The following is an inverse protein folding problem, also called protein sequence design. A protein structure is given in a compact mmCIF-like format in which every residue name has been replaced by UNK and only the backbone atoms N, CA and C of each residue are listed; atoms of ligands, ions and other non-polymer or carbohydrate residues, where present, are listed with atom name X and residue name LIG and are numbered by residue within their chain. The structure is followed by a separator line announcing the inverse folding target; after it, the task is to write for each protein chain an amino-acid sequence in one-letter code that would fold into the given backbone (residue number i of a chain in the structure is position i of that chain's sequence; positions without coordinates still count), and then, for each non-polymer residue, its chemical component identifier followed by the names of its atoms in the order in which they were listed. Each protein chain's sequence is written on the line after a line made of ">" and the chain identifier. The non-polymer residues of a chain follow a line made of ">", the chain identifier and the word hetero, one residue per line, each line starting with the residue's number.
data_IF_056849776947
#
_entry.id   IF_056849776947
#
_cell.length_a   1.000
_cell.length_b   1.000
_cell.length_c   1.000
_cell.angle_alpha   90.00
_cell.angle_beta   90.00
_cell.angle_gamma   90.00
#
_symmetry.space_group_name_H-M   'P 1'
#
loop_
_entity.id
_entity.type
_entity.pdbx_description
1 polymer ?
#
# COMPACT_ATOMS: atom_id res chain seq x y z
N UNK A 1 30.31 9.50 11.13
CA UNK A 1 28.93 9.22 10.39
C UNK A 1 28.11 10.33 10.11
N UNK A 2 27.83 11.09 9.29
CA UNK A 2 26.94 12.34 8.77
C UNK A 2 25.49 11.56 8.29
N UNK A 3 24.98 12.13 9.73
CA UNK A 3 23.74 11.52 9.63
C UNK A 3 22.98 12.02 8.39
N UNK A 4 22.46 11.09 7.28
CA UNK A 4 21.77 11.12 6.54
C UNK A 4 20.00 12.16 6.72
N UNK A 5 19.72 13.26 5.71
CA UNK A 5 18.58 13.89 5.60
C UNK A 5 17.65 13.06 5.57
N UNK A 6 16.82 13.25 5.59
CA UNK A 6 15.28 12.58 5.51
C UNK A 6 14.54 12.38 4.36
N UNK A 7 15.26 13.46 3.34
CA UNK A 7 14.82 13.08 2.00
C UNK A 7 15.89 12.69 1.11
N UNK A 8 17.34 12.27 1.64
CA UNK A 8 18.52 11.77 1.22
C UNK A 8 18.31 10.11 1.73
N UNK A 9 17.56 9.98 2.59
CA UNK A 9 17.05 8.48 2.91
C UNK A 9 16.19 7.50 2.14
N UNK A 10 14.86 9.02 1.71
CA UNK A 10 13.82 8.33 1.08
C UNK A 10 14.44 8.17 -0.19
N UNK A 11 15.13 8.85 -0.94
CA UNK A 11 15.89 8.54 -2.05
C UNK A 11 16.58 7.68 -2.51
N UNK A 12 17.40 7.16 -1.51
CA UNK A 12 18.02 5.67 -1.18
C UNK A 12 17.29 4.88 -1.31
N UNK A 13 16.28 4.81 -0.17
CA UNK A 13 14.68 3.71 -0.21
C UNK A 13 14.09 3.23 -2.09
N UNK A 14 14.33 4.64 -2.22
CA UNK A 14 13.58 4.10 -3.69
C UNK A 14 14.58 3.58 -4.66
N UNK A 15 15.69 3.63 -4.79
CA UNK A 15 16.39 3.25 -5.58
C UNK A 15 16.63 1.88 -5.13
N UNK A 16 16.72 1.42 -3.86
CA UNK A 16 16.64 -0.18 -3.37
C UNK A 16 15.15 -0.56 -3.91
N UNK A 17 14.30 -0.15 -3.97
CA UNK A 17 12.73 -0.65 -4.04
C UNK A 17 13.08 -0.95 -5.68
N UNK A 18 13.40 -0.51 -6.70
CA UNK A 18 13.88 -0.34 -7.88
C UNK A 18 14.67 -1.74 -8.01
N UNK A 19 15.47 -1.86 -7.41
CA UNK A 19 16.69 -2.76 -7.84
C UNK A 19 16.20 -3.90 -6.67
N UNK A 20 15.37 -3.93 -5.66
CA UNK A 20 14.73 -5.04 -5.50
C UNK A 20 13.71 -5.76 -6.56
N UNK A 21 12.74 -4.54 -7.12
CA UNK A 21 11.79 -5.45 -7.88
C UNK A 21 12.39 -6.05 -9.42
N UNK A 22 13.86 -5.61 -9.73
CA UNK A 22 14.31 -6.10 -10.73
C UNK A 22 15.14 -7.76 -10.31
N UNK A 23 15.47 -7.27 -8.77
CA UNK A 23 16.08 -8.92 -8.63
C UNK A 23 14.73 -9.77 -8.57
N UNK A 24 13.25 -9.20 -8.32
CA UNK A 24 12.25 -10.52 -8.07
C UNK A 24 12.05 -10.42 -9.97
N UNK A 25 12.14 -9.85 -10.64
CA UNK A 25 11.63 -10.25 -12.06
C UNK A 25 11.94 -10.73 -12.65
N UNK A 26 13.74 -10.63 -12.99
CA UNK A 26 14.63 -11.64 -13.72
C UNK A 26 14.44 -12.83 -13.67
N UNK A 27 14.77 -13.24 -11.89
CA UNK A 27 14.27 -14.77 -11.82
C UNK A 27 12.97 -14.91 -11.91
N UNK A 28 12.19 -14.77 -11.72
CA UNK A 28 11.12 -15.06 -12.12
C UNK A 28 10.56 -15.08 -13.46
N UNK A 29 11.06 -14.39 -14.60
CA UNK A 29 10.73 -14.48 -15.92
C UNK A 29 11.62 -15.49 -16.86
N UNK A 30 12.69 -15.81 -15.89
CA UNK A 30 14.30 -16.66 -16.19
C UNK A 30 13.43 -18.16 -16.52
N UNK A 31 12.44 -18.59 -14.95
CA UNK A 31 12.13 -19.80 -14.01
C UNK A 31 10.64 -19.57 -14.75
N UNK A 32 10.20 -18.92 -15.61
CA UNK A 32 8.82 -19.15 -16.00
C UNK A 32 8.28 -20.25 -16.80
N UNK A 33 7.68 -21.56 -16.30
CA UNK A 33 7.40 -22.21 -16.70
C UNK A 33 6.03 -21.47 -18.19
N UNK A 34 6.53 -21.33 -19.16
CA UNK A 34 5.80 -20.75 -20.55
C UNK A 34 4.21 -21.75 -20.75
N UNK A 35 3.98 -22.81 -20.12
CA UNK A 35 3.06 -23.91 -19.79
C UNK A 35 2.23 -23.55 -19.15
N UNK A 36 2.49 -22.86 -18.10
CA UNK A 36 2.03 -22.40 -16.87
C UNK A 36 0.47 -21.74 -17.24
N UNK A 37 -0.80 -22.21 -16.28
CA UNK A 37 -2.27 -20.86 -16.64
C UNK A 37 -1.95 -19.75 -15.84
N UNK A 38 -1.00 -19.38 -15.18
CA UNK A 38 -0.38 -18.17 -14.58
C UNK A 38 -0.16 -17.57 -15.90
N UNK A 39 0.55 -17.45 -16.58
CA UNK A 39 1.01 -16.19 -17.08
C UNK A 39 -0.05 -16.14 -18.18
N UNK A 40 -0.88 -16.07 -18.29
CA UNK A 40 -1.92 -16.44 -19.32
C UNK A 40 -2.63 -14.71 -19.31
N UNK A 41 -3.53 -14.13 -19.96
CA UNK A 41 -3.72 -12.75 -20.14
C UNK A 41 -5.84 -12.80 -20.53
N UNK A 42 -6.74 -12.52 -19.81
CA UNK A 42 -7.84 -12.28 -20.25
C UNK A 42 -8.50 -13.55 -19.57
N UNK A 43 -9.71 -13.92 -19.97
CA UNK A 43 -10.64 -14.70 -19.50
C UNK A 43 -10.03 -16.43 -20.20
N UNK A 44 -10.87 -17.13 -19.88
CA UNK A 44 -10.03 -18.29 -19.97
C UNK A 44 -11.03 -19.57 -19.28
N UNK A 45 -11.23 -20.58 -19.56
CA UNK A 45 -11.82 -22.12 -18.83
C UNK A 45 -10.74 -22.64 -17.69
N UNK A 46 -9.68 -22.18 -17.32
CA UNK A 46 -9.06 -22.10 -15.75
C UNK A 46 -8.54 -21.38 -15.26
N UNK A 47 -9.61 -20.14 -15.13
CA UNK A 47 -10.00 -18.97 -14.28
C UNK A 47 -10.97 -19.68 -13.63
N UNK A 48 -11.00 -19.97 -12.72
CA UNK A 48 -12.13 -20.33 -11.33
C UNK A 48 -11.45 -19.30 -10.27
N UNK A 49 -12.46 -18.49 -9.95
CA UNK A 49 -12.93 -17.35 -9.01
C UNK A 49 -13.80 -18.03 -8.19
N UNK A 50 -13.39 -18.51 -6.89
CA UNK A 50 -14.43 -19.13 -6.22
C UNK A 50 -15.51 -19.78 -6.92
N UNK A 51 -14.96 -20.53 -7.07
CA UNK A 51 -15.78 -21.88 -8.15
C UNK A 51 -16.64 -21.15 -9.28
N UNK A 52 -16.63 -20.24 -9.58
CA UNK A 52 -16.65 -19.96 -10.94
C UNK A 52 -16.14 -19.34 -11.91
N UNK A 53 -16.44 -19.90 -12.89
CA UNK A 53 -15.29 -20.12 -14.10
C UNK A 53 -15.32 -18.85 -15.28
N UNK A 54 -14.55 -17.70 -14.96
CA UNK A 54 -14.12 -16.62 -15.25
C UNK A 54 -13.44 -16.51 -17.35
N UNK A 55 -14.89 -17.45 -18.18
CA UNK A 55 -14.12 -17.83 -19.69
C UNK A 55 -14.95 -16.72 -20.65
N UNK A 56 -15.12 -15.35 -20.16
CA UNK A 56 -16.14 -15.05 -21.06
C UNK A 56 -15.34 -13.14 -20.58
N UNK A 57 -15.54 -12.48 -21.59
CA UNK A 57 -15.02 -10.64 -21.52
C UNK A 57 -16.10 -10.48 -20.54
N UNK A 58 -17.45 -10.55 -20.38
CA UNK A 58 -18.17 -9.67 -19.47
C UNK A 58 -18.09 -10.43 -17.92
N UNK A 59 -17.62 -11.71 -18.04
CA UNK A 59 -17.04 -12.27 -16.59
C UNK A 59 -15.85 -11.83 -16.26
N UNK A 60 -14.84 -11.40 -16.88
CA UNK A 60 -13.72 -10.89 -17.08
C UNK A 60 -13.83 -9.51 -16.20
N UNK A 61 -15.24 -8.78 -17.17
CA UNK A 61 -14.59 -7.02 -17.04
C UNK A 61 -15.62 -6.79 -15.67
N UNK A 62 -16.72 -7.64 -14.96
CA UNK A 62 -16.92 -7.87 -13.45
C UNK A 62 -15.91 -7.82 -12.81
N UNK A 63 -14.86 -9.24 -12.89
CA UNK A 63 -13.57 -9.29 -12.30
C UNK A 63 -12.94 -8.14 -11.92
N UNK A 64 -12.55 -7.68 -13.11
CA UNK A 64 -11.66 -6.68 -13.06
C UNK A 64 -12.51 -5.15 -12.41
N UNK A 65 -13.62 -5.04 -12.92
CA UNK A 65 -14.50 -3.64 -11.62
C UNK A 65 -14.79 -4.02 -10.06
N UNK A 66 -14.99 -5.35 -10.18
CA UNK A 66 -14.89 -5.54 -8.51
C UNK A 66 -13.48 -5.67 -7.68
N UNK A 67 -12.20 -5.95 -8.46
CA UNK A 67 -10.78 -5.37 -8.00
C UNK A 67 -10.44 -4.00 -8.08
N UNK A 68 -10.99 -3.59 -9.06
CA UNK A 68 -10.47 -2.30 -9.05
C UNK A 68 -11.49 -1.73 -7.74
N UNK A 69 -12.82 -1.69 -7.17
CA UNK A 69 -13.52 -1.12 -6.60
C UNK A 69 -12.83 -1.43 -5.05
N UNK A 70 -12.92 -3.11 -4.92
CA UNK A 70 -12.03 -3.36 -3.96
C UNK A 70 -10.25 -2.84 -3.47
N UNK A 71 -9.52 -2.55 -5.02
CA UNK A 71 -8.27 -2.03 -3.94
C UNK A 71 -8.25 -0.82 -3.60
N UNK A 72 -9.19 0.13 -4.21
CA UNK A 72 -9.67 1.39 -4.33
C UNK A 72 -9.24 1.42 -2.80
N UNK A 73 -10.65 0.92 -2.22
CA UNK A 73 -11.21 1.37 -0.49
C UNK A 73 -10.38 0.39 0.05
N UNK A 74 -9.51 -0.82 -0.01
CA UNK A 74 -8.18 -1.19 0.35
C UNK A 74 -7.39 0.08 0.76
N UNK A 75 -6.95 0.91 -0.27
CA UNK A 75 -5.56 1.80 -0.16
C UNK A 75 -6.59 3.25 0.58
N UNK A 76 -7.68 3.33 0.36
CA UNK A 76 -8.28 4.51 1.51
C UNK A 76 -7.95 4.32 2.89
N UNK A 77 -8.44 3.20 3.41
CA UNK A 77 -8.65 2.42 4.80
C UNK A 77 -7.01 2.42 5.03
N UNK A 78 -6.66 1.73 4.24
CA UNK A 78 -4.82 1.93 4.91
C UNK A 78 -4.56 2.82 5.49
N UNK A 79 -4.34 3.98 4.03
CA UNK A 79 -3.41 5.35 4.12
C UNK A 79 -4.06 5.87 5.66
N UNK A 80 -5.56 6.12 5.87
CA UNK A 80 -6.49 6.80 6.27
C UNK A 80 -6.12 5.95 8.01
N UNK A 81 -6.41 4.74 7.99
CA UNK A 81 -6.76 4.48 9.14
C UNK A 81 -5.64 4.23 9.52
N UNK A 82 -5.04 3.09 9.23
CA UNK A 82 -3.65 2.81 10.04
C UNK A 82 -2.56 3.44 10.92
N UNK A 83 -2.51 4.97 9.94
CA UNK A 83 -1.65 6.24 10.76
C UNK A 83 -2.22 5.90 12.19
N UNK A 84 -3.66 6.23 11.91
CA UNK A 84 -4.46 6.62 13.76
C UNK A 84 -3.80 5.78 14.21
N UNK A 85 -3.91 4.34 14.21
CA UNK A 85 -3.17 3.17 15.10
C UNK A 85 -2.17 3.59 15.41
N UNK A 86 -0.99 3.23 14.04
CA UNK A 86 0.33 3.53 14.46
C UNK A 86 0.89 4.61 15.25
N UNK A 87 0.39 5.96 15.21
CA UNK A 87 0.65 7.09 16.27
C UNK A 87 0.05 6.81 17.83
N UNK A 88 -0.73 5.95 18.07
CA UNK A 88 -1.62 6.29 18.99
C UNK A 88 -0.96 4.86 19.78
N UNK A 89 -0.66 3.70 18.92
CA UNK A 89 -0.38 2.34 19.90
C UNK A 89 1.23 2.47 19.49
N UNK A 90 1.67 2.48 18.87
CA UNK A 90 3.47 2.26 18.95
C UNK A 90 4.27 3.30 18.35
N UNK A 91 3.87 4.87 18.49
CA UNK A 91 4.89 5.88 18.55
C UNK A 91 5.04 5.95 20.36
N UNK A 92 6.52 5.74 20.58
CA UNK A 92 7.32 5.29 21.75
C UNK A 92 7.05 7.04 22.73
N UNK A 93 7.23 7.81 21.46
CA UNK A 93 7.05 9.06 22.01
C UNK A 93 5.74 10.18 22.77
N UNK A 94 4.42 9.16 22.43
CA UNK A 94 2.90 9.25 22.92
C UNK A 94 2.87 8.54 23.98
N UNK A 95 2.96 8.80 25.56
CA UNK A 95 2.51 8.01 26.80
C UNK A 95 1.63 8.17 26.97
N UNK A 96 0.78 9.39 26.67
CA UNK A 96 -0.98 10.09 27.27
C UNK A 96 -1.61 10.05 25.84
N UNK A 97 -2.67 9.35 26.09
CA UNK A 97 -3.40 8.82 24.72
C UNK A 97 -5.16 9.48 25.38
N UNK A 98 -5.27 10.70 24.57
CA UNK A 98 -6.38 11.42 25.05
C UNK A 98 -8.07 11.09 24.26
N UNK A 99 -7.73 11.06 23.29
CA UNK A 99 -9.07 10.65 22.59
C UNK A 99 -9.84 9.28 22.72
N UNK A 100 -9.23 8.30 23.22
CA UNK A 100 -9.20 7.04 23.07
C UNK A 100 -9.36 6.36 24.59
N UNK A 101 -10.17 5.99 24.80
CA UNK A 101 -10.06 4.97 26.35
C UNK A 101 -9.05 3.42 25.95
N UNK A 102 -8.75 3.25 27.02
CA UNK A 102 -8.07 1.93 26.63
C UNK A 102 -8.67 0.45 25.97
N UNK A 103 -9.77 0.08 26.28
CA UNK A 103 -10.32 -0.98 25.59
C UNK A 103 -10.90 -0.66 24.25
N UNK A 104 -11.74 0.70 24.37
CA UNK A 104 -11.72 0.90 23.03
C UNK A 104 -10.79 0.91 21.85
N UNK A 105 -10.18 1.36 21.75
CA UNK A 105 -8.53 1.33 21.24
C UNK A 105 -8.05 0.06 20.86
N UNK A 106 -7.91 -0.84 21.80
CA UNK A 106 -7.43 -2.25 21.69
C UNK A 106 -8.58 -2.90 20.84
N UNK A 107 -9.70 -2.45 21.05
CA UNK A 107 -10.91 -3.65 20.07
C UNK A 107 -11.33 -2.55 18.98
N UNK A 108 -11.06 -1.79 18.81
CA UNK A 108 -10.78 -1.00 17.22
C UNK A 108 -9.89 -1.60 16.76
N UNK A 109 -8.67 -1.32 17.13
CA UNK A 109 -7.35 -2.20 16.85
C UNK A 109 -7.28 -3.45 15.98
N UNK A 110 -7.65 -4.18 17.03
CA UNK A 110 -7.97 -5.61 17.04
C UNK A 110 -8.41 -6.27 15.89
N UNK A 111 -10.34 -5.73 15.39
CA UNK A 111 -11.14 -5.11 14.75
C UNK A 111 -10.20 -4.92 13.30
N UNK A 112 -9.50 -4.07 13.06
CA UNK A 112 -9.11 -3.46 12.11
C UNK A 112 -7.88 -4.47 11.60
N UNK A 113 -6.75 -4.61 12.16
CA UNK A 113 -5.97 -5.67 11.94
C UNK A 113 -6.59 -6.92 11.26
N UNK A 114 -7.60 -7.38 12.13
CA UNK A 114 -8.45 -8.54 11.87
C UNK A 114 -8.89 -8.50 10.41
N UNK A 115 -9.37 -7.53 10.19
CA UNK A 115 -10.27 -7.29 8.79
C UNK A 115 -8.98 -6.99 7.71
N UNK A 116 -7.92 -6.29 7.87
CA UNK A 116 -7.08 -6.22 6.89
C UNK A 116 -6.71 -7.35 6.64
N UNK A 117 -6.15 -8.82 7.96
CA UNK A 117 -5.90 -9.80 7.72
C UNK A 117 -6.33 -10.60 6.39
N UNK A 118 -8.03 -10.76 6.75
CA UNK A 118 -8.93 -11.17 6.03
C UNK A 118 -8.85 -11.08 4.18
N UNK A 119 -8.95 -9.82 4.18
CA UNK A 119 -8.96 -8.91 3.16
C UNK A 119 -7.37 -9.15 2.23
N UNK A 120 -5.99 -9.21 3.29
CA UNK A 120 -4.71 -9.57 2.41
C UNK A 120 -5.13 -10.91 1.91
N UNK A 121 -5.71 -12.15 2.95
CA UNK A 121 -5.84 -13.48 2.27
C UNK A 121 -6.02 -13.50 0.78
N UNK A 122 -7.85 -12.88 1.23
CA UNK A 122 -8.25 -12.92 -0.22
C UNK A 122 -7.65 -12.08 -1.12
N UNK A 123 -6.91 -11.04 -1.44
CA UNK A 123 -6.20 -10.18 -2.09
C UNK A 123 -5.19 -11.06 -3.04
N UNK A 124 -4.46 -12.19 -2.10
CA UNK A 124 -3.65 -13.15 -2.54
C UNK A 124 -4.05 -14.16 -3.39
N UNK A 125 -5.55 -14.52 -2.54
CA UNK A 125 -5.69 -15.43 -3.29
C UNK A 125 -6.29 -15.23 -5.06
N UNK A 126 -6.44 -14.35 -5.12
CA UNK A 126 -6.75 -13.39 -6.63
C UNK A 126 -5.38 -13.16 -7.40
N UNK A 127 -4.62 -12.65 -6.44
CA UNK A 127 -3.34 -12.21 -6.93
C UNK A 127 -2.41 -13.36 -8.15
N UNK A 128 -2.50 -14.89 -7.41
CA UNK A 128 -2.31 -16.14 -7.44
C UNK A 128 -2.22 -16.87 -8.93
N UNK A 129 -3.94 -16.60 -8.95
CA UNK A 129 -5.24 -16.85 -10.42
C UNK A 129 -4.37 -16.63 -11.57
N UNK A 130 -3.55 -15.44 -11.92
CA UNK A 130 -3.87 -15.03 -12.66
C UNK A 130 -2.50 -13.70 -12.56
N UNK A 131 -1.27 -13.35 -13.57
CA UNK A 131 -0.40 -12.14 -13.64
C UNK A 131 -1.24 -11.37 -14.02
N UNK A 132 -1.72 -10.83 -15.15
CA UNK A 132 -2.56 -10.29 -15.43
C UNK A 132 -3.93 -9.50 -14.00
N UNK A 133 -4.66 -10.23 -13.61
CA UNK A 133 -5.02 -9.54 -12.89
C UNK A 133 -4.28 -9.03 -11.23
N UNK A 134 -3.30 -9.77 -11.22
CA UNK A 134 -2.35 -9.71 -9.42
C UNK A 134 -1.59 -7.78 -10.15
N UNK A 135 -1.08 -7.59 -11.71
CA UNK A 135 -0.91 -6.20 -11.95
C UNK A 135 -1.67 -5.55 -12.18
N UNK A 136 -3.37 -5.51 -12.85
CA UNK A 136 -4.22 -4.74 -12.71
C UNK A 136 -4.47 -4.25 -11.33
N UNK A 137 -4.54 -5.54 -10.28
CA UNK A 137 -4.61 -4.76 -8.56
C UNK A 137 -3.56 -4.17 -8.14
N UNK A 138 -2.47 -4.12 -8.61
CA UNK A 138 -1.41 -3.09 -8.59
C UNK A 138 -1.75 -1.78 -8.73
N UNK A 139 -2.07 -1.58 -9.90
CA UNK A 139 -2.23 -0.10 -10.76
C UNK A 139 -3.29 0.25 -10.43
N UNK A 140 -4.57 -0.53 -9.70
CA UNK A 140 -5.47 0.27 -9.66
C UNK A 140 -5.14 0.40 -7.75
N UNK A 141 -4.03 -0.23 -6.96
CA UNK A 141 -3.75 0.47 -5.72
C UNK A 141 -2.96 1.71 -5.84
N UNK A 142 -2.02 1.31 -7.07
CA UNK A 142 -1.16 2.95 -6.95
C UNK A 142 -2.33 3.99 -7.46
N UNK A 143 -3.05 3.83 -8.20
CA UNK A 143 -4.06 5.11 -8.84
C UNK A 143 -4.62 5.62 -7.49
N UNK A 144 -5.07 4.46 -6.90
CA UNK A 144 -5.78 5.03 -5.39
C UNK A 144 -5.03 6.03 -4.32
N UNK A 145 -3.32 5.73 -4.09
CA UNK A 145 -2.32 5.99 -3.57
C UNK A 145 -2.34 7.43 -3.73
N UNK A 146 -2.64 8.11 -5.04
CA UNK A 146 -2.42 9.26 -5.18
C UNK A 146 -3.19 10.20 -4.70
N UNK A 147 -4.56 10.41 -4.91
CA UNK A 147 -5.63 11.08 -4.26
C UNK A 147 -5.20 10.94 -2.11
N UNK A 148 -5.13 10.17 -2.06
CA UNK A 148 -5.22 10.00 -0.61
C UNK A 148 -3.54 10.46 0.01
N UNK A 149 -2.77 10.44 -0.84
CA UNK A 149 -1.79 11.35 -0.67
C UNK A 149 -1.67 12.58 -0.57
N UNK A 150 -2.37 13.37 -1.58
CA UNK A 150 -2.86 14.40 -2.19
C UNK A 150 -3.60 15.26 -0.69
N UNK A 151 -4.31 14.20 -0.20
CA UNK A 151 -5.36 14.62 1.00
C UNK A 151 -4.90 15.11 2.16
N UNK A 152 -4.00 13.76 2.02
CA UNK A 152 -2.86 14.01 4.06
C UNK A 152 -1.82 14.82 3.61
N UNK A 153 -1.16 15.33 2.44
CA UNK A 153 -0.69 16.42 2.27
C UNK A 153 -1.46 17.92 2.07
N UNK A 154 -2.71 18.04 1.64
CA UNK A 154 -3.49 18.89 2.13
C UNK A 154 -3.29 19.67 3.53
N UNK A 155 -3.25 18.85 4.68
CA UNK A 155 -3.67 19.48 5.82
C UNK A 155 -2.20 20.08 6.41
N UNK A 156 -0.75 19.37 5.53
CA UNK A 156 0.11 20.11 5.79
C UNK A 156 0.43 21.65 5.56
N UNK A 157 1.25 22.04 6.27
CA UNK A 157 1.99 23.68 6.21
C UNK A 157 3.14 23.15 6.09
N UNK A 158 3.67 23.79 4.52
CA UNK A 158 5.42 23.63 4.31
C UNK A 158 5.74 24.82 4.65
N UNK A 159 6.92 24.93 4.89
CA UNK A 159 7.70 26.07 5.47
C UNK A 159 8.59 26.37 4.48
N UNK A 160 9.01 27.42 3.82
CA UNK A 160 9.86 27.50 2.63
C UNK A 160 11.78 27.63 3.84
N UNK A 161 12.34 27.57 2.66
CA UNK A 161 13.70 26.78 2.92
C UNK A 161 14.39 28.34 3.92
N UNK A 162 14.06 29.18 3.37
CA UNK A 162 14.48 31.12 4.27
C UNK A 162 13.61 30.77 5.69
N UNK A 163 12.99 30.29 6.20
CA UNK A 163 11.97 30.21 7.65
C UNK A 163 13.24 29.08 8.25
N UNK A 164 13.76 28.27 7.22
CA UNK A 164 14.22 27.20 8.33
C UNK A 164 15.46 28.05 8.53
N UNK A 165 16.28 28.84 7.69
CA UNK A 165 17.61 29.21 7.90
C UNK A 165 17.51 30.38 8.72
N UNK A 166 16.67 31.06 9.23
CA UNK A 166 16.53 32.06 10.13
C UNK A 166 15.85 31.47 11.49
N UNK A 167 15.41 29.99 11.57
CA UNK A 167 15.19 29.36 12.70
C UNK A 167 16.31 28.81 13.27
N UNK A 168 17.48 28.62 12.46
CA UNK A 168 19.18 27.59 12.87
C UNK A 168 19.87 29.17 13.23
N UNK A 169 19.88 30.62 12.54
CA UNK A 169 20.46 31.27 13.23
C UNK A 169 20.33 31.43 14.33
N UNK A 170 18.95 31.80 14.63
CA UNK A 170 18.41 32.41 15.99
C UNK A 170 18.44 30.99 17.64
N UNK A 171 18.43 29.84 16.92
CA UNK A 171 19.46 28.90 17.59
C UNK A 171 21.02 29.12 18.56
N UNK A 172 21.48 29.50 17.31
CA UNK A 172 22.90 30.13 17.43
C UNK A 172 23.50 31.15 18.03
N UNK A 173 22.61 32.58 18.20
CA UNK A 173 22.74 33.36 18.98
C UNK A 173 22.63 33.56 20.85
N UNK A 174 22.28 31.80 21.27
CA UNK A 174 21.75 32.33 22.90
C UNK A 174 22.77 30.97 22.97
#
# INVERSE_FOLDING_TARGET
>A
MTKLTPKQRLKICIVGQLLVLIAVIIPTVLLANKESTYYRFGPNDDLIVISIKINTWTRYAFLLVYTMIFRICKVFINELGMPILTFNIYNPNQKIIEDFTRMELQVLANIMFTLNAISYAITIQLSILQIDIAVFSGIFSELAAIPTIHILLKDKEFKSDETKKEKETSYFQL
#
